data_IF_466593231039
#
_entry.id   IF_466593231039
#
_cell.length_a   1.000
_cell.length_b   1.000
_cell.length_c   1.000
_cell.angle_alpha   90.00
_cell.angle_beta   90.00
_cell.angle_gamma   90.00
#
_symmetry.space_group_name_H-M   'P 1'
#
loop_
_entity.id
_entity.type
_entity.pdbx_description
1 polymer ?
#
# COMPACT_ATOMS: atom_id res chain seq x y z
N UNK A 1 14.45 4.23 27.62
CA UNK A 1 15.11 5.18 26.34
C UNK A 1 13.96 6.14 26.32
N UNK A 2 13.79 7.50 26.08
CA UNK A 2 13.20 8.42 25.80
C UNK A 2 13.38 8.68 23.98
N UNK A 3 12.08 7.75 23.43
CA UNK A 3 12.04 7.92 22.29
C UNK A 3 12.78 9.35 21.54
N UNK A 4 13.56 9.80 20.31
CA UNK A 4 13.62 10.73 20.09
C UNK A 4 13.63 10.34 18.26
N UNK A 5 12.85 11.03 17.76
CA UNK A 5 12.52 10.33 15.97
C UNK A 5 14.04 11.52 15.23
N UNK A 6 14.23 12.67 15.49
CA UNK A 6 15.08 13.41 14.71
C UNK A 6 16.52 12.49 14.33
N UNK A 7 16.76 11.34 15.35
CA UNK A 7 17.91 10.81 15.17
C UNK A 7 17.95 9.69 13.39
N UNK A 8 16.68 9.84 13.38
CA UNK A 8 16.11 8.70 12.53
C UNK A 8 15.67 9.37 11.48
N UNK A 9 14.87 10.55 11.81
CA UNK A 9 14.31 11.73 10.58
C UNK A 9 15.47 11.94 9.73
N UNK A 10 16.93 12.60 10.30
CA UNK A 10 17.68 12.77 9.94
C UNK A 10 18.88 11.32 9.20
N UNK A 11 18.82 10.13 9.43
CA UNK A 11 19.37 9.31 8.26
C UNK A 11 18.49 9.22 7.21
N UNK A 12 17.20 9.05 7.78
CA UNK A 12 16.54 8.78 6.34
C UNK A 12 16.23 10.05 5.16
N UNK A 13 16.45 11.44 6.10
CA UNK A 13 16.12 12.48 5.24
C UNK A 13 14.97 12.98 4.88
N UNK A 14 13.72 12.20 6.13
CA UNK A 14 12.49 12.98 5.88
C UNK A 14 12.28 13.33 7.46
N UNK A 15 11.35 14.29 7.45
CA UNK A 15 10.72 14.97 8.59
C UNK A 15 9.13 14.72 8.94
N UNK A 16 9.15 13.93 9.48
CA UNK A 16 7.57 13.58 10.23
C UNK A 16 6.61 14.66 10.83
N UNK A 17 5.34 14.77 10.17
CA UNK A 17 4.51 15.42 11.18
C UNK A 17 4.10 14.67 12.09
N UNK A 18 3.77 13.51 12.16
CA UNK A 18 3.65 12.58 13.45
C UNK A 18 4.84 11.58 13.69
N UNK A 19 5.79 12.04 14.68
CA UNK A 19 6.73 11.36 14.89
C UNK A 19 6.09 9.72 15.67
N UNK A 20 5.37 9.45 16.12
CA UNK A 20 4.77 8.56 16.89
C UNK A 20 4.51 7.31 15.84
N UNK A 21 4.20 7.85 14.36
CA UNK A 21 4.00 6.75 13.24
C UNK A 21 5.60 6.45 12.87
N UNK A 22 6.22 7.19 12.95
CA UNK A 22 7.76 6.64 12.43
C UNK A 22 8.27 5.89 13.87
N UNK A 23 7.90 6.33 15.13
CA UNK A 23 8.03 5.09 15.77
C UNK A 23 7.41 3.66 15.92
N UNK A 24 5.89 3.56 15.71
CA UNK A 24 4.78 2.19 14.97
C UNK A 24 5.84 1.39 14.20
N UNK A 25 6.18 2.67 13.34
CA UNK A 25 6.91 1.38 11.38
C UNK A 25 8.40 0.66 12.02
N UNK A 26 9.01 1.65 13.34
CA UNK A 26 10.43 0.97 13.80
C UNK A 26 9.95 -0.06 14.86
N UNK A 27 8.82 0.03 15.24
CA UNK A 27 8.17 -1.46 16.57
C UNK A 27 7.91 -2.41 16.74
N UNK A 28 8.64 -3.78 16.32
CA UNK A 28 8.59 -5.22 15.71
C UNK A 28 7.62 -5.72 17.26
N UNK A 29 6.42 -6.40 16.59
CA UNK A 29 5.56 -7.50 17.28
C UNK A 29 6.14 -7.64 18.65
N UNK A 30 7.74 -8.54 19.08
CA UNK A 30 8.06 -8.54 20.03
C UNK A 30 9.02 -7.81 20.95
N UNK A 31 8.82 -6.46 20.39
CA UNK A 31 9.18 -5.01 21.20
C UNK A 31 8.14 -5.03 21.86
N UNK A 32 6.97 -5.00 21.25
CA UNK A 32 4.99 -4.16 21.28
C UNK A 32 5.20 -5.28 22.57
N UNK A 33 5.21 -6.09 22.45
CA UNK A 33 4.74 -7.17 23.37
C UNK A 33 5.75 -6.77 24.49
N UNK A 34 6.75 -6.56 25.04
CA UNK A 34 7.88 -6.62 25.75
C UNK A 34 7.09 -5.21 26.32
N UNK A 35 6.14 -4.19 25.87
CA UNK A 35 6.44 -2.77 26.87
C UNK A 35 4.52 -3.02 26.94
N UNK A 36 4.12 -4.16 26.34
CA UNK A 36 2.53 -4.68 27.06
C UNK A 36 1.71 -3.74 26.03
N UNK A 37 1.98 -3.61 24.86
CA UNK A 37 1.38 -2.97 23.96
C UNK A 37 1.28 -3.73 22.52
N UNK A 38 0.96 -4.91 22.27
CA UNK A 38 1.20 -5.86 21.34
C UNK A 38 0.22 -5.74 19.90
N UNK A 39 -0.96 -5.09 20.31
CA UNK A 39 -1.24 -4.36 18.78
C UNK A 39 -0.86 -3.50 18.26
N UNK A 40 0.13 -2.85 18.89
CA UNK A 40 1.25 -1.55 18.46
C UNK A 40 2.58 -1.51 17.96
N UNK A 41 2.53 -2.94 17.09
CA UNK A 41 3.52 -3.14 15.85
C UNK A 41 3.63 -2.64 14.67
N UNK A 42 4.48 -2.86 13.57
CA UNK A 42 4.93 -2.25 12.68
C UNK A 42 4.36 -3.10 11.62
N UNK A 43 3.01 -4.40 11.77
CA UNK A 43 2.83 -5.45 10.42
C UNK A 43 1.85 -4.57 9.58
N UNK A 44 0.83 -3.54 10.30
CA UNK A 44 -0.34 -2.83 9.48
C UNK A 44 0.48 -2.35 8.41
N UNK A 45 1.65 -1.33 9.00
CA UNK A 45 2.42 -0.14 8.42
C UNK A 45 3.28 -1.00 6.87
N UNK A 46 4.19 -2.60 7.58
CA UNK A 46 4.80 -2.91 6.80
C UNK A 46 3.42 -3.11 5.31
N UNK A 47 2.69 -3.50 5.79
CA UNK A 47 1.33 -4.72 4.78
C UNK A 47 0.84 -3.26 3.69
N UNK A 48 0.60 -2.21 4.22
CA UNK A 48 0.57 -1.08 3.86
C UNK A 48 1.73 -0.79 2.43
N UNK A 49 2.75 -0.59 3.14
CA UNK A 49 4.12 -0.03 2.67
C UNK A 49 4.49 -0.85 1.21
N UNK A 50 4.61 -2.31 1.48
CA UNK A 50 4.89 -3.44 0.44
C UNK A 50 3.97 -2.67 -0.82
N UNK A 51 2.85 -2.40 -0.31
CA UNK A 51 2.14 -2.07 -1.58
C UNK A 51 2.04 -0.96 -2.40
N UNK A 52 2.57 -0.06 -1.61
CA UNK A 52 3.42 1.16 -1.83
C UNK A 52 4.55 1.03 -2.42
N UNK A 53 5.17 0.43 -1.68
CA UNK A 53 6.51 0.24 -2.54
C UNK A 53 6.53 -0.05 -3.73
N UNK A 54 5.49 -1.48 -4.17
CA UNK A 54 5.39 -2.35 -5.48
C UNK A 54 4.95 -0.91 -6.68
N UNK A 55 3.87 -0.35 -6.06
CA UNK A 55 3.15 0.88 -7.07
C UNK A 55 4.38 1.60 -7.31
N UNK A 56 5.20 2.18 -6.31
CA UNK A 56 6.13 3.09 -6.86
C UNK A 56 7.26 2.63 -7.94
N UNK A 57 7.63 1.42 -7.68
CA UNK A 57 9.06 0.53 -8.54
C UNK A 57 7.90 0.31 -9.59
N UNK A 58 6.96 0.18 -9.90
CA UNK A 58 6.20 -0.36 -11.35
C UNK A 58 5.71 1.22 -11.73
N UNK A 59 5.77 2.04 -11.62
CA UNK A 59 5.33 3.30 -11.70
C UNK A 59 6.47 3.98 -12.57
N UNK A 60 7.62 3.75 -11.40
CA UNK A 60 9.08 4.35 -12.00
C UNK A 60 9.30 3.19 -13.31
N UNK A 61 9.27 2.12 -13.52
CA UNK A 61 9.61 1.30 -14.29
C UNK A 61 8.66 1.66 -15.23
N UNK A 62 7.77 1.87 -15.59
CA UNK A 62 6.60 2.16 -16.83
C UNK A 62 7.15 3.67 -17.40
N UNK A 63 7.38 4.87 -16.66
CA UNK A 63 7.88 5.70 -17.55
C UNK A 63 9.74 5.74 -18.06
N UNK A 64 10.34 4.81 -17.18
CA UNK A 64 11.94 4.53 -17.26
C UNK A 64 12.11 3.51 -18.15
N UNK A 65 11.39 2.23 -18.39
CA UNK A 65 11.82 1.72 -18.88
C UNK A 65 10.98 1.17 -20.14
N UNK A 66 10.16 1.56 -20.63
CA UNK A 66 9.12 1.32 -21.82
C UNK A 66 9.44 0.36 -22.85
N UNK A 67 10.87 0.60 -23.43
CA UNK A 67 11.51 -0.94 -24.44
C UNK A 67 11.90 -2.19 -23.38
N UNK A 68 11.43 -2.62 -22.02
CA UNK A 68 11.32 -3.70 -21.95
C UNK A 68 10.33 -4.51 -22.20
N UNK A 69 10.44 -5.69 -22.37
CA UNK A 69 9.68 -6.89 -22.65
C UNK A 69 9.04 -7.24 -21.37
N UNK A 70 7.77 -7.14 -21.22
CA UNK A 70 7.03 -7.63 -19.67
C UNK A 70 7.92 -8.91 -18.88
N UNK A 71 8.60 -9.58 -19.36
CA UNK A 71 9.28 -10.54 -18.75
C UNK A 71 10.31 -10.40 -18.08
N UNK A 72 11.03 -9.08 -18.22
CA UNK A 72 12.13 -8.28 -18.25
C UNK A 72 11.36 -7.30 -16.57
N UNK A 73 10.64 -6.61 -17.30
CA UNK A 73 10.02 -5.39 -16.69
C UNK A 73 9.62 -6.30 -15.02
N UNK A 74 8.77 -7.27 -15.09
CA UNK A 74 8.07 -7.78 -13.96
C UNK A 74 9.71 -8.68 -12.94
N UNK A 75 10.46 -9.41 -14.01
CA UNK A 75 11.67 -9.76 -13.23
C UNK A 75 12.82 -8.34 -12.55
N UNK A 76 12.78 -7.66 -13.17
CA UNK A 76 13.44 -6.19 -12.86
C UNK A 76 12.59 -5.36 -11.60
N UNK A 77 11.21 -5.33 -11.21
CA UNK A 77 10.94 -5.40 -10.37
C UNK A 77 10.78 -6.31 -9.18
N UNK A 78 10.53 -7.41 -9.14
CA UNK A 78 10.84 -8.54 -8.21
C UNK A 78 12.62 -8.11 -7.79
N UNK A 79 13.21 -7.63 -8.36
CA UNK A 79 15.39 -8.30 -7.95
C UNK A 79 14.61 -6.79 -7.04
N UNK A 80 14.17 -5.74 -7.36
CA UNK A 80 14.20 -4.11 -6.33
C UNK A 80 13.37 -4.44 -5.27
N UNK A 81 12.46 -5.38 -5.22
CA UNK A 81 11.58 -5.50 -3.82
C UNK A 81 12.15 -6.73 -3.39
N UNK A 82 13.79 -7.77 -3.30
CA UNK A 82 13.83 -8.81 -2.96
C UNK A 82 14.11 -8.26 -1.81
N UNK A 83 14.05 -8.85 -0.80
CA UNK A 83 14.31 -8.91 0.56
C UNK A 83 15.87 -8.13 1.50
N UNK A 84 16.84 -9.29 0.53
CA UNK A 84 18.09 -8.92 0.87
C UNK A 84 18.42 -7.18 0.24
N UNK A 85 17.86 -6.74 -0.79
CA UNK A 85 18.28 -5.62 -0.88
C UNK A 85 17.44 -4.73 -0.09
N UNK A 86 16.59 -4.58 0.19
CA UNK A 86 15.92 -3.98 1.25
C UNK A 86 16.59 -3.96 2.48
N UNK A 87 16.93 -5.06 3.12
CA UNK A 87 17.67 -5.14 4.16
C UNK A 87 19.24 -4.23 3.79
N UNK A 88 20.14 -4.04 2.70
CA UNK A 88 21.28 -3.45 2.50
C UNK A 88 20.88 -1.89 2.29
N UNK A 89 19.27 -1.43 1.92
CA UNK A 89 19.22 0.18 1.99
C UNK A 89 18.65 0.27 3.42
N UNK A 90 18.43 -0.77 4.06
CA UNK A 90 18.27 -0.26 5.87
C UNK A 90 19.23 0.23 6.12
N UNK A 91 20.56 -1.00 5.70
CA UNK A 91 22.07 -0.63 6.94
C UNK A 91 22.57 0.55 5.85
N UNK A 92 22.07 0.74 4.64
CA UNK A 92 23.02 1.96 4.17
C UNK A 92 22.52 3.79 4.42
N UNK A 93 21.29 3.27 4.89
CA UNK A 93 20.73 4.56 5.75
C UNK A 93 21.34 4.53 6.94
N UNK A 94 22.06 3.81 7.53
CA UNK A 94 22.46 3.42 8.28
C UNK A 94 21.96 3.50 10.32
N UNK A 95 20.44 3.36 9.42
CA UNK A 95 19.68 2.92 11.20
C UNK A 95 20.27 2.05 11.98
N UNK A 96 21.06 0.67 11.26
CA UNK A 96 22.05 -0.39 11.68
C UNK A 96 21.63 -1.08 13.16
N UNK A 97 21.63 -2.17 13.34
CA UNK A 97 20.86 -2.93 14.47
C UNK A 97 20.32 -2.34 15.80
N UNK A 98 20.79 -1.01 16.39
CA UNK A 98 20.15 -0.38 17.36
C UNK A 98 18.08 -0.24 16.93
N UNK A 99 17.73 -0.46 15.43
CA UNK A 99 16.73 -0.42 14.61
C UNK A 99 16.46 -1.51 14.10
N UNK A 100 15.16 -2.38 13.80
CA UNK A 100 14.04 -1.79 14.67
C UNK A 100 14.02 -2.32 16.05
N UNK A 101 13.02 -1.49 16.85
CA UNK A 101 13.35 -1.79 18.09
C UNK A 101 12.56 -3.45 18.22
N UNK A 102 13.23 -4.19 18.79
CA UNK A 102 12.86 -5.96 18.79
C UNK A 102 13.32 -6.23 20.19
N UNK A 103 12.67 -7.34 21.00
CA UNK A 103 12.80 -7.60 22.45
C UNK A 103 14.26 -8.69 22.19
N UNK A 104 15.20 -8.47 22.91
CA UNK A 104 16.55 -8.98 22.79
C UNK A 104 16.13 -10.38 23.25
N UNK A 105 17.48 -11.20 22.41
CA UNK A 105 17.39 -12.25 21.94
C UNK A 105 18.57 -12.54 21.13
N UNK A 106 19.88 -12.79 22.21
CA UNK A 106 21.29 -12.68 22.26
C UNK A 106 21.84 -12.17 20.60
N UNK A 107 21.00 -11.95 19.43
CA UNK A 107 22.42 -12.26 18.15
C UNK A 107 21.30 -11.19 17.02
N UNK A 108 21.25 -10.30 17.48
CA UNK A 108 20.13 -9.44 16.50
C UNK A 108 21.60 -9.28 14.88
N UNK A 109 23.04 -9.56 14.71
CA UNK A 109 23.38 -9.85 13.68
C UNK A 109 22.94 -10.68 12.97
N UNK A 110 22.57 -11.82 13.78
CA UNK A 110 22.10 -12.80 12.27
C UNK A 110 21.13 -12.93 12.20
N UNK A 111 20.14 -11.92 12.43
CA UNK A 111 18.93 -11.69 11.77
C UNK A 111 18.89 -11.10 10.36
N UNK A 112 19.74 -10.18 9.64
CA UNK A 112 20.58 -9.93 8.52
C UNK A 112 19.90 -10.99 7.16
N UNK A 113 21.01 -11.76 7.48
CA UNK A 113 20.84 -13.13 6.69
C UNK A 113 19.76 -13.77 6.53
N UNK A 114 18.50 -13.42 7.55
CA UNK A 114 17.25 -14.49 7.30
C UNK A 114 16.26 -13.87 6.50
N UNK A 115 15.87 -14.71 5.44
CA UNK A 115 14.86 -14.04 4.97
C UNK A 115 13.15 -13.57 5.78
N UNK A 116 12.74 -12.53 5.12
CA UNK A 116 11.73 -11.90 5.79
C UNK A 116 12.25 -11.14 7.21
N UNK A 117 13.42 -10.85 7.13
CA UNK A 117 13.98 -10.49 8.74
C UNK A 117 13.28 -8.77 8.85
N UNK A 118 13.63 -8.66 10.14
CA UNK A 118 12.72 -7.47 10.67
C UNK A 118 13.15 -6.47 9.64
N UNK A 119 14.43 -6.40 9.47
CA UNK A 119 15.19 -4.95 8.86
C UNK A 119 14.42 -4.54 7.42
N UNK A 120 14.39 -5.40 6.52
CA UNK A 120 13.17 -5.55 5.39
C UNK A 120 11.58 -5.58 5.50
N UNK A 121 10.97 -5.60 6.68
CA UNK A 121 9.88 -5.39 6.97
C UNK A 121 9.94 -4.50 7.64
N UNK A 122 10.60 -3.54 8.34
CA UNK A 122 10.71 -2.37 8.62
C UNK A 122 10.94 -1.24 7.91
N UNK A 123 11.89 -1.26 6.78
CA UNK A 123 11.97 -0.85 5.82
C UNK A 123 10.95 -0.56 5.46
N UNK A 124 9.65 -1.51 4.71
CA UNK A 124 8.49 -1.79 4.29
C UNK A 124 7.43 -0.39 5.25
N UNK A 125 7.60 -0.92 6.34
CA UNK A 125 7.21 -0.03 7.10
C UNK A 125 7.00 1.70 7.35
N UNK A 126 8.47 1.90 7.07
CA UNK A 126 8.87 3.03 6.99
C UNK A 126 8.55 4.05 5.73
N UNK A 127 8.19 3.03 5.03
CA UNK A 127 7.62 3.86 3.69
C UNK A 127 6.63 3.63 3.65
N UNK A 128 5.35 2.72 4.12
CA UNK A 128 4.24 3.31 4.51
C UNK A 128 3.73 4.39 5.48
N UNK A 129 4.47 4.53 6.54
CA UNK A 129 4.39 5.39 7.60
C UNK A 129 4.62 6.94 6.60
N UNK A 130 5.80 6.52 5.85
CA UNK A 130 6.07 8.28 4.75
C UNK A 130 4.40 8.43 3.98
N UNK A 131 3.74 7.20 3.70
CA UNK A 131 2.67 7.43 2.88
C UNK A 131 1.61 8.41 3.65
N UNK A 132 1.24 7.46 4.49
CA UNK A 132 0.27 8.02 5.22
C UNK A 132 0.53 9.73 6.08
N UNK A 133 1.85 9.88 6.25
CA UNK A 133 1.96 11.07 7.44
C UNK A 133 2.45 12.38 5.87
N UNK A 134 3.13 12.21 4.54
CA UNK A 134 3.77 12.95 3.17
C UNK A 134 3.18 12.69 2.24
N UNK A 135 2.17 11.45 1.87
CA UNK A 135 1.67 11.76 0.81
C UNK A 135 2.68 10.42 -0.25
N UNK A 136 1.87 10.14 -0.85
CA UNK A 136 1.72 9.11 -2.38
C UNK A 136 3.64 9.69 -2.72
N UNK A 137 3.40 10.77 -3.20
CA UNK A 137 4.53 11.66 -4.22
C UNK A 137 6.04 11.96 -3.16
N UNK A 138 5.65 11.88 -1.59
CA UNK A 138 7.22 12.08 -1.08
C UNK A 138 7.25 10.51 -0.91
N UNK A 139 6.65 9.17 -0.98
CA UNK A 139 6.93 7.89 -0.92
C UNK A 139 7.84 7.63 -1.64
N UNK A 140 7.08 7.94 -3.15
CA UNK A 140 7.53 8.04 -4.60
C UNK A 140 9.02 8.48 -4.25
N UNK A 141 9.26 9.79 -4.55
CA UNK A 141 10.42 10.72 -4.47
C UNK A 141 11.66 9.56 -3.64
N UNK A 142 11.28 9.59 -2.27
CA UNK A 142 12.21 8.70 -1.45
C UNK A 142 12.41 7.69 -1.93
N UNK A 143 11.80 6.51 -2.01
CA UNK A 143 11.57 4.92 -2.83
C UNK A 143 12.64 5.60 -4.23
N UNK A 144 12.61 6.13 -4.77
CA UNK A 144 13.55 6.52 -5.96
C UNK A 144 15.04 6.89 -5.62
N UNK A 145 14.83 7.82 -4.88
CA UNK A 145 16.44 8.28 -4.60
C UNK A 145 17.41 7.29 -3.46
N UNK A 146 16.48 6.56 -2.63
CA UNK A 146 17.55 5.34 -1.66
C UNK A 146 17.05 3.91 -2.87
N UNK A 147 16.17 3.77 -3.63
CA UNK A 147 16.47 2.27 -4.04
C UNK A 147 16.45 2.10 -5.85
N UNK A 148 16.42 3.55 -6.34
CA UNK A 148 16.54 3.14 -7.60
C UNK A 148 17.13 3.46 -8.37
N UNK A 149 17.09 5.26 -8.46
CA UNK A 149 18.45 6.32 -8.66
C UNK A 149 19.70 5.87 -8.84
N UNK A 150 20.20 5.13 -8.26
CA UNK A 150 21.54 5.19 -8.36
C UNK A 150 22.12 3.83 -9.00
N UNK A 151 20.76 2.98 -8.73
CA UNK A 151 21.39 1.35 -9.75
C UNK A 151 20.70 1.76 -11.05
N UNK A 152 19.87 2.25 -11.53
CA UNK A 152 19.04 2.48 -12.59
C UNK A 152 19.27 3.29 -13.63
N UNK A 153 19.78 4.80 -12.98
CA UNK A 153 20.04 5.60 -13.60
C UNK A 153 21.04 5.84 -15.31
N UNK A 154 21.98 4.83 -14.83
CA UNK A 154 22.82 4.29 -15.84
C UNK A 154 22.52 3.20 -17.20
N UNK A 155 20.96 3.27 -17.06
CA UNK A 155 21.03 2.07 -17.49
C UNK A 155 19.30 2.13 -18.39
N UNK A 156 18.80 3.76 -18.48
CA UNK A 156 17.89 4.50 -18.80
C UNK A 156 18.44 4.82 -20.78
N UNK A 157 17.07 4.25 -21.45
CA UNK A 157 17.49 4.56 -22.62
C UNK A 157 16.63 5.75 -22.61
N UNK A 158 17.08 6.32 -24.79
CA UNK A 158 16.08 7.59 -24.88
C UNK A 158 15.08 6.79 -25.79
N UNK A 159 14.39 5.56 -25.34
CA UNK A 159 13.47 4.97 -25.81
C UNK A 159 12.17 5.79 -25.80
N UNK A 160 12.07 6.06 -27.46
CA UNK A 160 10.27 6.81 -27.15
C UNK A 160 8.90 5.25 -27.57
N UNK A 161 9.06 4.46 -27.90
CA UNK A 161 8.59 3.34 -28.00
C UNK A 161 8.35 2.36 -26.90
N UNK A 162 7.32 1.93 -26.91
CA UNK A 162 6.77 1.29 -25.67
C UNK A 162 6.84 -0.33 -26.53
N UNK A 163 7.37 -1.47 -25.85
CA UNK A 163 7.50 -2.77 -26.36
C UNK A 163 6.20 -3.64 -26.43
N UNK A 164 5.45 -3.43 -24.40
CA UNK A 164 4.30 -3.70 -24.57
C UNK A 164 3.62 -2.91 -23.68
N UNK A 165 2.70 -2.22 -24.59
CA UNK A 165 1.96 -0.98 -23.92
C UNK A 165 0.82 -1.46 -22.97
N UNK A 166 0.13 -2.43 -23.38
CA UNK A 166 -0.92 -2.68 -22.58
C UNK A 166 -0.87 -3.67 -21.66
N UNK A 167 0.67 -4.38 -21.47
CA UNK A 167 0.55 -5.19 -20.77
C UNK A 167 1.56 -4.36 -19.45
N UNK A 168 1.83 -3.51 -20.13
CA UNK A 168 2.60 -2.51 -18.93
C UNK A 168 1.38 -2.02 -17.96
N UNK A 169 0.60 -0.87 -18.92
CA UNK A 169 -0.02 -0.36 -18.71
C UNK A 169 -1.10 -1.04 -17.31
N UNK A 170 -1.55 -2.48 -17.88
CA UNK A 170 -2.06 -3.24 -16.89
C UNK A 170 -2.01 -3.44 -15.89
N UNK A 171 -0.57 -3.86 -15.47
CA UNK A 171 0.45 -3.77 -14.43
C UNK A 171 0.75 -2.50 -13.84
N UNK A 172 0.36 -1.85 -13.78
CA UNK A 172 0.18 -0.44 -13.62
C UNK A 172 -0.65 -0.41 -12.81
N UNK A 173 -1.82 -0.10 -13.57
CA UNK A 173 -3.16 -0.27 -12.98
C UNK A 173 -3.53 -1.82 -11.93
N UNK A 174 -3.55 -2.33 -12.07
CA UNK A 174 -3.50 -3.44 -11.07
C UNK A 174 -2.42 -3.39 -9.93
N UNK A 175 -1.40 -2.92 -9.85
CA UNK A 175 -0.63 -2.68 -8.83
C UNK A 175 -1.45 -1.30 -7.94
N UNK A 176 -1.77 -0.27 -8.75
CA UNK A 176 -2.33 0.92 -8.24
C UNK A 176 -3.82 0.40 -7.57
N UNK A 177 -4.50 -0.40 -8.25
CA UNK A 177 -5.87 -0.87 -7.34
C UNK A 177 -5.62 -1.42 -5.95
N UNK A 178 -4.63 -2.67 -6.18
CA UNK A 178 -3.75 -3.13 -4.58
C UNK A 178 -3.19 -1.85 -4.27
N UNK A 179 -3.03 -0.86 -4.61
CA UNK A 179 -2.43 -0.02 -3.21
C UNK A 179 -3.40 0.82 -3.02
N UNK A 180 -4.63 1.48 -3.74
CA UNK A 180 -5.55 2.10 -3.01
C UNK A 180 -6.40 1.93 -2.32
N UNK A 181 -6.51 -0.01 -2.35
CA UNK A 181 -7.61 -0.86 -2.44
C UNK A 181 -7.23 -0.75 -0.29
N UNK A 182 -5.80 -1.69 -0.45
CA UNK A 182 -5.13 -1.51 0.82
C UNK A 182 -5.11 -0.09 1.60
N UNK A 183 -4.70 0.88 0.74
CA UNK A 183 -4.79 2.18 1.49
C UNK A 183 -5.94 2.94 2.40
N UNK A 184 -7.01 2.17 1.44
CA UNK A 184 -8.82 2.60 1.96
C UNK A 184 -8.96 1.55 2.79
N UNK A 185 -8.79 0.06 2.60
CA UNK A 185 -9.57 -0.41 3.93
C UNK A 185 -7.66 -0.39 5.32
N UNK A 186 -6.99 0.00 5.38
CA UNK A 186 -6.00 0.22 6.17
C UNK A 186 -6.46 1.37 7.15
N UNK A 187 -7.53 2.59 6.62
CA UNK A 187 -8.11 3.49 6.78
C UNK A 187 -9.54 3.56 7.34
N UNK A 188 -10.04 2.43 6.81
CA UNK A 188 -11.51 2.04 6.83
C UNK A 188 -11.67 0.91 8.23
N UNK A 189 -10.66 0.20 8.86
CA UNK A 189 -10.88 -0.55 9.43
C UNK A 189 -9.29 -0.55 10.47
N UNK A 190 -9.17 0.03 11.41
CA UNK A 190 -7.46 0.84 12.05
C UNK A 190 -7.40 -0.68 12.96
N UNK A 191 -8.34 -1.74 13.72
CA UNK A 191 -7.94 -2.42 14.09
C UNK A 191 -8.30 -3.86 13.42
N UNK A 192 -8.17 -3.85 12.20
CA UNK A 192 -8.27 -4.90 11.43
C UNK A 192 -6.84 -5.26 11.25
N UNK A 193 -6.38 -6.66 11.57
CA UNK A 193 -5.11 -7.25 11.46
C UNK A 193 -4.70 -7.44 9.47
N UNK A 194 -3.47 -7.21 9.17
CA UNK A 194 -3.18 -7.65 7.70
C UNK A 194 -3.24 -8.78 7.04
N UNK A 195 -3.83 -9.98 8.14
CA UNK A 195 -4.35 -11.41 7.18
C UNK A 195 -5.77 -11.02 6.63
N UNK A 196 -6.70 -10.48 7.99
CA UNK A 196 -8.17 -10.07 7.31
C UNK A 196 -8.28 -9.03 6.32
N UNK A 197 -7.19 -7.65 6.02
CA UNK A 197 -7.49 -7.00 5.09
C UNK A 197 -6.86 -7.54 3.74
N UNK A 198 -6.21 -8.55 3.83
CA UNK A 198 -5.29 -9.48 2.98
C UNK A 198 -7.07 -9.69 2.56
N UNK A 199 -7.66 -10.81 3.30
CA UNK A 199 -8.73 -11.37 3.01
C UNK A 199 -9.79 -10.38 1.87
N UNK A 200 -10.26 -9.44 2.73
CA UNK A 200 -11.26 -8.52 2.59
C UNK A 200 -10.74 -7.92 0.49
N UNK A 201 -9.63 -7.69 1.08
CA UNK A 201 -8.96 -6.87 -0.36
C UNK A 201 -9.15 -7.97 -1.71
N UNK A 202 -9.00 -9.46 -1.52
CA UNK A 202 -8.90 -9.74 -2.46
C UNK A 202 -10.46 -10.03 -3.45
N UNK A 203 -11.25 -9.58 -2.12
CA UNK A 203 -12.74 -9.92 -2.90
C UNK A 203 -12.85 -8.70 -4.22
N UNK A 204 -12.70 -7.46 -3.40
CA UNK A 204 -12.87 -6.21 -4.19
C UNK A 204 -11.95 -6.01 -5.56
N UNK A 205 -10.59 -6.75 -5.60
CA UNK A 205 -9.78 -6.91 -6.62
C UNK A 205 -9.90 -8.01 -7.70
N UNK A 206 -10.66 -8.92 -7.10
CA UNK A 206 -11.48 -10.02 -7.68
C UNK A 206 -11.71 -9.19 -9.55
N UNK A 207 -11.47 -10.34 -10.63
CA UNK A 207 -11.85 -10.18 -11.76
C UNK A 207 -13.36 -9.97 -12.04
N UNK A 208 -14.03 -10.81 -11.23
CA UNK A 208 -15.77 -10.45 -11.04
C UNK A 208 -15.74 -9.11 -10.67
N UNK A 209 -15.58 -8.65 -9.54
CA UNK A 209 -15.62 -6.87 -8.86
C UNK A 209 -15.36 -6.30 -10.49
N UNK A 210 -14.61 -6.56 -10.79
CA UNK A 210 -13.59 -5.60 -11.99
C UNK A 210 -14.03 -5.52 -13.35
N UNK A 211 -14.65 -6.54 -13.22
CA UNK A 211 -16.32 -6.84 -14.49
C UNK A 211 -17.27 -5.98 -14.32
N UNK A 212 -18.02 -5.98 -12.84
CA UNK A 212 -18.69 -5.42 -12.57
C UNK A 212 -18.46 -3.76 -12.88
N UNK A 213 -17.06 -3.38 -12.10
CA UNK A 213 -16.91 -1.94 -12.00
C UNK A 213 -16.78 -1.31 -13.76
N UNK A 214 -16.06 -1.93 -14.64
CA UNK A 214 -16.44 -1.53 -16.06
C UNK A 214 -17.60 -1.43 -16.44
N UNK A 215 -18.89 -2.40 -16.36
CA UNK A 215 -20.10 -2.12 -16.58
C UNK A 215 -20.93 -1.02 -15.98
N UNK A 216 -20.76 -0.43 -14.91
CA UNK A 216 -21.26 0.67 -14.47
C UNK A 216 -20.63 2.39 -14.75
N UNK A 217 -19.71 2.11 -15.29
CA UNK A 217 -18.90 3.17 -15.31
C UNK A 217 -19.13 3.88 -17.13
N UNK A 218 -19.03 5.13 -17.23
CA UNK A 218 -19.12 5.96 -18.35
C UNK A 218 -17.92 6.30 -18.46
N UNK A 219 -16.89 5.84 -19.67
CA UNK A 219 -15.41 6.10 -20.33
C UNK A 219 -15.98 7.29 -20.85
N UNK A 220 -15.27 8.39 -19.64
CA UNK A 220 -14.77 9.52 -20.69
C UNK A 220 -13.59 9.72 -21.80
N UNK A 221 -13.72 9.88 -22.98
CA UNK A 221 -12.93 9.52 -24.14
C UNK A 221 -11.47 10.89 -24.04
N UNK A 222 -11.65 11.93 -22.96
CA UNK A 222 -10.23 12.25 -22.96
C UNK A 222 -9.71 11.49 -21.84
N UNK A 223 -10.18 10.87 -21.22
CA UNK A 223 -9.13 9.95 -20.01
C UNK A 223 -7.75 8.35 -21.48
N UNK A 224 -8.59 8.31 -22.45
CA UNK A 224 -8.05 7.18 -23.38
C UNK A 224 -6.81 8.12 -23.76
N UNK A 225 -5.68 7.27 -23.55
CA UNK A 225 -4.66 7.38 -24.28
C UNK A 225 -4.59 7.38 -25.49
N UNK A 226 -4.24 7.76 -26.92
CA UNK A 226 -4.51 7.68 -27.95
C UNK A 226 -4.10 6.44 -28.63
N UNK A 227 -2.95 5.46 -27.84
CA UNK A 227 -2.02 4.68 -28.49
C UNK A 227 -3.45 3.50 -28.13
N UNK A 228 -3.55 2.84 -26.67
CA UNK A 228 -4.11 1.87 -26.42
C UNK A 228 -5.65 1.95 -25.95
N UNK A 229 -6.32 2.57 -26.32
CA UNK A 229 -8.16 2.71 -26.66
C UNK A 229 -8.51 1.27 -26.19
N UNK A 230 -8.50 0.46 -27.13
CA UNK A 230 -8.64 -0.96 -27.54
C UNK A 230 -9.22 -2.18 -26.18
N UNK A 231 -7.62 -1.56 -25.38
CA UNK A 231 -7.71 -2.40 -24.20
C UNK A 231 -7.71 -1.92 -23.26
N UNK A 232 -8.29 -0.63 -22.89
CA UNK A 232 -8.91 -0.11 -21.90
C UNK A 232 -10.19 -0.64 -21.83
N UNK A 233 -10.78 -0.58 -22.72
CA UNK A 233 -12.47 -0.91 -23.11
C UNK A 233 -12.42 -2.28 -22.41
N UNK A 234 -11.20 -3.40 -22.65
CA UNK A 234 -11.47 -4.38 -22.08
C UNK A 234 -11.07 -4.87 -20.66
N UNK A 235 -10.58 -3.82 -19.80
CA UNK A 235 -9.58 -3.87 -18.81
C UNK A 235 -9.92 -2.80 -17.50
N UNK A 236 -10.59 -3.31 -16.32
CA UNK A 236 -10.82 -2.08 -15.61
C UNK A 236 -8.96 -1.48 -14.77
N UNK A 237 -8.02 -2.31 -14.45
CA UNK A 237 -6.97 -2.36 -14.47
C UNK A 237 -6.23 -1.38 -15.51
N UNK A 238 -6.46 -1.34 -16.53
CA UNK A 238 -6.01 -1.03 -17.85
C UNK A 238 -6.40 0.49 -17.49
N UNK A 239 -8.05 0.58 -17.45
CA UNK A 239 -8.50 2.37 -17.37
C UNK A 239 -7.93 3.14 -16.51
N UNK A 240 -8.06 2.46 -15.25
CA UNK A 240 -7.01 2.95 -13.74
C UNK A 240 -5.87 3.21 -13.93
N UNK A 241 -4.93 2.71 -14.84
CA UNK A 241 -3.87 2.64 -15.13
C UNK A 241 -3.71 4.23 -15.64
N UNK A 242 -4.81 4.12 -17.34
CA UNK A 242 -4.75 5.19 -17.99
C UNK A 242 -5.36 6.83 -17.12
N UNK A 243 -6.55 6.40 -16.64
CA UNK A 243 -6.42 7.60 -15.23
C UNK A 243 -5.19 8.15 -14.37
N UNK A 244 -4.55 6.94 -13.86
CA UNK A 244 -3.92 7.50 -13.15
C UNK A 244 -2.48 8.73 -14.27
N UNK A 245 -2.56 8.09 -15.25
CA UNK A 245 -1.59 8.74 -16.01
C UNK A 245 -2.19 10.04 -16.36
N UNK A 246 -3.65 9.94 -16.32
CA UNK A 246 -3.75 11.50 -16.92
C UNK A 246 -4.17 12.65 -15.71
N UNK A 247 -4.13 12.01 -14.53
CA UNK A 247 -4.31 12.72 -13.34
C UNK A 247 -2.57 13.51 -13.30
N UNK A 248 -1.74 12.69 -13.84
CA UNK A 248 -0.29 13.09 -13.64
C UNK A 248 -0.12 14.50 -14.43
N UNK A 249 -0.13 14.23 -15.67
CA UNK A 249 -0.08 15.46 -16.52
C UNK A 249 -1.06 16.97 -15.93
N UNK A 250 -1.94 16.71 -14.97
CA UNK A 250 -2.60 17.78 -14.56
C UNK A 250 -1.79 18.15 -13.00
N UNK A 251 -1.40 16.90 -12.55
CA UNK A 251 -0.42 17.50 -11.37
C UNK A 251 0.10 15.96 -11.13
N UNK A 252 1.17 15.33 -10.76
CA UNK A 252 2.22 14.26 -10.41
C UNK A 252 1.85 14.55 -8.84
N UNK A 253 1.80 15.47 -8.38
CA UNK A 253 1.81 15.28 -6.75
C UNK A 253 0.49 14.99 -6.00
N UNK A 254 -0.53 14.93 -7.00
CA UNK A 254 -2.02 14.32 -6.40
C UNK A 254 -2.45 13.31 -7.17
N UNK A 255 -1.67 12.60 -8.00
CA UNK A 255 -2.22 11.81 -9.15
C UNK A 255 -2.67 10.39 -8.15
N UNK A 256 -2.26 10.34 -7.03
CA UNK A 256 -2.32 8.80 -6.81
C UNK A 256 -3.71 8.85 -5.88
N UNK A 257 -3.67 10.54 -5.09
CA UNK A 257 -5.05 10.45 -4.35
C UNK A 257 -6.25 11.05 -5.30
N UNK A 258 -6.15 11.86 -6.35
CA UNK A 258 -7.44 12.21 -7.48
C UNK A 258 -7.35 9.94 -7.87
N UNK A 259 -6.73 9.37 -7.94
CA UNK A 259 -7.27 7.92 -8.85
C UNK A 259 -7.88 7.25 -7.38
N UNK A 260 -7.24 7.46 -5.74
CA UNK A 260 -7.88 6.72 -4.66
C UNK A 260 -9.43 7.33 -4.75
N UNK A 261 -9.29 8.89 -4.74
CA UNK A 261 -10.97 9.57 -4.68
C UNK A 261 -11.71 9.09 -5.60
N UNK A 262 -11.47 9.17 -7.06
CA UNK A 262 -12.09 8.87 -7.90
C UNK A 262 -12.47 7.29 -7.73
N UNK A 263 -11.50 6.27 -7.67
CA UNK A 263 -12.34 4.71 -7.18
C UNK A 263 -12.97 4.65 -6.17
N UNK A 264 -12.94 5.19 -5.09
CA UNK A 264 -13.48 4.97 -4.20
C UNK A 264 -14.61 5.42 -3.86
N UNK A 265 -14.91 7.21 -4.22
CA UNK A 265 -16.41 7.89 -4.53
C UNK A 265 -17.02 7.23 -5.45
N UNK A 266 -16.51 6.70 -6.84
CA UNK A 266 -17.51 6.40 -7.64
C UNK A 266 -17.88 5.02 -8.16
N UNK A 267 -16.54 4.08 -7.76
CA UNK A 267 -16.73 2.61 -7.92
C UNK A 267 -17.16 1.83 -6.60
N UNK A 268 -16.44 2.34 -5.85
CA UNK A 268 -16.56 1.24 -4.59
C UNK A 268 -17.46 1.77 -3.76
N UNK A 269 -18.49 0.73 -3.57
CA UNK A 269 -19.56 0.96 -2.15
C UNK A 269 -19.04 0.17 -1.00
N UNK A 270 -19.20 1.57 -0.24
CA UNK A 270 -18.91 1.49 1.49
C UNK A 270 -19.66 0.23 2.12
N UNK A 271 -21.12 0.48 2.00
CA UNK A 271 -21.91 -0.05 2.74
C UNK A 271 -21.43 -2.00 2.36
N UNK A 272 -21.46 -1.84 0.91
CA UNK A 272 -20.61 -3.12 0.72
C UNK A 272 -19.80 -3.41 0.67
N UNK A 273 -18.41 -2.86 1.06
CA UNK A 273 -17.16 -3.40 2.28
C UNK A 273 -17.42 -3.40 3.52
N UNK A 274 -18.26 -2.49 4.10
CA UNK A 274 -18.01 -2.46 5.54
C UNK A 274 -19.35 -4.29 5.83
N UNK A 275 -20.06 -4.41 4.90
CA UNK A 275 -20.74 -5.84 4.75
C UNK A 275 -20.05 -7.04 4.73
N UNK A 276 -18.92 -6.92 3.85
CA UNK A 276 -18.08 -8.07 3.60
C UNK A 276 -17.05 -7.94 4.36
N UNK A 277 -16.73 -6.64 5.47
CA UNK A 277 -16.16 -6.87 6.49
C UNK A 277 -16.49 -7.61 7.59
N UNK A 278 -17.77 -7.00 7.80
CA UNK A 278 -18.54 -7.46 9.15
C UNK A 278 -19.10 -9.47 8.95
N UNK A 279 -19.35 -9.76 7.72
CA UNK A 279 -19.42 -10.69 7.38
C UNK A 279 -18.14 -11.86 7.27
N UNK A 280 -17.38 -11.72 6.96
CA UNK A 280 -15.71 -11.98 7.64
C UNK A 280 -15.58 -12.15 9.04
N UNK A 281 -15.71 -11.15 9.91
CA UNK A 281 -15.16 -11.07 11.37
C UNK A 281 -16.32 -11.97 12.15
N UNK A 282 -17.86 -12.11 11.71
CA UNK A 282 -18.59 -12.82 12.44
C UNK A 282 -17.99 -14.41 12.40
N UNK A 283 -17.35 -14.59 10.53
CA UNK A 283 -17.30 -16.07 10.18
C UNK A 283 -16.16 -16.36 11.10
N UNK A 284 -15.19 -15.70 11.61
CA UNK A 284 -14.27 -15.64 12.45
C UNK A 284 -13.80 -15.47 13.71
N UNK A 285 -15.19 -15.77 14.61
CA UNK A 285 -16.07 -15.33 15.61
C UNK A 285 -15.79 -14.23 16.52
N UNK A 286 -15.45 -12.83 15.59
CA UNK A 286 -15.18 -11.78 16.42
C UNK A 286 -16.45 -11.12 17.11
N UNK A 287 -16.43 -10.81 18.16
CA UNK A 287 -17.98 -10.50 18.96
C UNK A 287 -18.49 -9.55 18.33
N UNK A 288 -19.79 -9.39 18.14
CA UNK A 288 -20.53 -7.97 17.77
C UNK A 288 -20.73 -6.62 18.27
N UNK A 289 -20.02 -7.03 19.62
CA UNK A 289 -19.77 -5.63 20.19
C UNK A 289 -18.60 -5.26 19.33
N UNK A 290 -17.59 -5.88 19.80
CA UNK A 290 -16.48 -5.43 19.21
C UNK A 290 -16.74 -4.77 17.92
N UNK A 291 -17.10 -5.34 16.52
CA UNK A 291 -17.24 -5.18 15.37
C UNK A 291 -18.09 -4.13 15.72
N UNK A 292 -19.14 -3.30 16.02
CA UNK A 292 -19.82 -1.97 16.37
C UNK A 292 -19.23 -0.89 16.79
N UNK A 293 -17.84 -1.36 17.85
CA UNK A 293 -17.15 -0.37 18.26
C UNK A 293 -16.03 -0.18 16.97
N UNK A 294 -15.49 -1.34 16.86
CA UNK A 294 -14.27 -0.82 16.04
C UNK A 294 -13.90 -0.68 14.74
N UNK A 295 -15.40 -1.45 14.33
CA UNK A 295 -15.41 -1.54 12.28
C UNK A 295 -16.39 -0.50 12.07
N UNK A 296 -17.88 -0.52 13.02
CA UNK A 296 -18.69 0.92 12.56
C UNK A 296 -18.64 2.09 13.48
N UNK A 297 -17.69 2.32 14.25
CA UNK A 297 -17.38 3.37 15.20
C UNK A 297 -17.88 4.08 16.45
N UNK A 298 -18.74 3.01 16.94
CA UNK A 298 -20.20 2.99 17.79
C UNK A 298 -19.89 3.41 19.06
N UNK A 299 -19.22 3.85 19.68
CA UNK A 299 -18.86 3.74 21.39
C UNK A 299 -19.86 3.09 21.78
N UNK A 300 -19.39 2.45 23.30
CA UNK A 300 -20.56 2.12 24.04
C UNK A 300 -21.78 2.97 24.39
N UNK A 301 -21.78 4.39 24.68
CA UNK A 301 -22.66 4.85 24.74
C UNK A 301 -24.06 4.81 23.33
N UNK A 302 -23.64 4.82 22.40
CA UNK A 302 -24.04 4.91 21.25
C UNK A 302 -24.35 3.24 20.49
N UNK A 303 -24.66 2.28 21.18
CA UNK A 303 -24.08 1.25 21.08
C UNK A 303 -25.68 0.59 20.27
N UNK A 304 -26.88 1.08 20.78
CA UNK A 304 -28.15 0.66 20.17
C UNK A 304 -28.37 0.99 18.65
N UNK A 305 -27.85 2.52 18.41
CA UNK A 305 -27.97 3.34 17.00
C UNK A 305 -26.98 2.19 16.01
N UNK A 306 -25.69 1.91 16.54
CA UNK A 306 -24.71 0.70 15.61
C UNK A 306 -25.17 -0.35 15.71
N UNK A 307 -25.91 -1.52 16.50
CA UNK A 307 -26.73 -2.35 16.27
C UNK A 307 -27.55 -2.24 15.25
N UNK A 308 -28.54 -0.99 14.96
CA UNK A 308 -29.26 -1.07 14.61
C UNK A 308 -29.28 -0.88 12.77
N UNK A 309 -27.50 -0.44 12.80
CA UNK A 309 -26.37 0.03 11.58
C UNK A 309 -26.07 -1.18 11.07
N UNK A 310 -25.80 -2.37 12.38
CA UNK A 310 -25.24 -3.40 11.80
C UNK A 310 -26.27 -4.51 11.52
N UNK A 311 -27.66 -4.90 11.80
CA UNK A 311 -28.41 -5.39 11.17
C UNK A 311 -29.16 -4.50 9.92
N UNK A 312 -29.30 -3.34 9.28
CA UNK A 312 -29.35 -2.85 8.11
C UNK A 312 -28.14 -3.19 7.30
N UNK A 313 -27.25 -3.73 7.96
CA UNK A 313 -26.00 -3.98 6.58
C UNK A 313 -26.21 -5.27 6.29
N UNK A 314 -26.48 -6.21 7.50
CA UNK A 314 -26.51 -7.86 7.20
C UNK A 314 -27.78 -7.89 6.70
N UNK A 315 -29.16 -7.16 7.02
CA UNK A 315 -30.09 -7.62 6.11
C UNK A 315 -30.37 -7.62 4.89
N UNK A 316 -29.20 -7.05 3.66
CA UNK A 316 -29.09 -6.56 2.55
C UNK A 316 -28.00 -8.17 1.98
N UNK A 317 -28.06 -9.25 2.41
CA UNK A 317 -27.19 -10.21 2.20
C UNK A 317 -28.39 -11.29 1.48
#
# INVERSE_FOLDING_TARGET
MEWNSEIVENKISIQFKNSELLFLALTHSSYAQQINTPEKDNERLEFLGDKILNLVIVDYLYHHFPYLPMTKFTALRDKLMEGERLTQVWFKLGLGEGYPFIALTEERHRLKVKRNNPFEKALKAIIGAIHLDRGFSQSYNWVNKQLMASLLGRHQQDAKERFSPDKQLQLLGDTLLKAIMIDYLYRLLPYVNPTRLTKLSKEFISKEKQTKYLSGIEIDPKVITPENEKVIKKSFPALLGAMYLSFETQNSKTRFAKSSDWLIKKVIDEDDVLREAIALLLKEEVPQKWIIKEVLGYDSKDYDAGRERFHKLMEKL
#
